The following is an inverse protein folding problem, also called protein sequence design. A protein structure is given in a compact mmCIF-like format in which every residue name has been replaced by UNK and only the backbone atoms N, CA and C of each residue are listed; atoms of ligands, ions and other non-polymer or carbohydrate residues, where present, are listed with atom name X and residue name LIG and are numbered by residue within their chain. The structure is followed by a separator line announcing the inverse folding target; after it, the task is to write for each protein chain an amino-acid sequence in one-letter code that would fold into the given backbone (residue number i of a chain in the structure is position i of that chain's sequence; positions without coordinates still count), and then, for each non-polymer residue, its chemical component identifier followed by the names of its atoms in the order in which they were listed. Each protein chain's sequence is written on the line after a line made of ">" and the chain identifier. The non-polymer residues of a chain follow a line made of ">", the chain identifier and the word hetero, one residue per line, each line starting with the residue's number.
data_IF_042342664425
#
_entry.id   IF_042342664425
#
_cell.length_a   1.000
_cell.length_b   1.000
_cell.length_c   1.000
_cell.angle_alpha   90.00
_cell.angle_beta   90.00
_cell.angle_gamma   90.00
#
_symmetry.space_group_name_H-M   'P 1'
#
loop_
_entity.id
_entity.type
_entity.pdbx_description
1 polymer ?
#
# COMPACT_ATOMS: atom_id res chain seq x y z
N UNK A 1 12.59 6.11 19.14
CA UNK A 1 11.82 6.44 17.61
C UNK A 1 12.88 7.83 17.42
N UNK A 2 13.47 7.59 16.99
CA UNK A 2 14.50 8.15 16.12
C UNK A 2 13.44 9.33 15.23
N UNK A 3 12.17 8.99 14.66
CA UNK A 3 11.54 9.94 14.19
C UNK A 3 10.25 11.09 14.85
N UNK A 4 10.59 12.13 15.97
CA UNK A 4 10.16 12.81 16.28
C UNK A 4 8.77 13.22 15.55
N UNK A 5 7.85 13.85 16.49
CA UNK A 5 6.27 14.26 15.84
C UNK A 5 6.12 15.38 15.42
N UNK A 6 7.39 16.14 14.82
CA UNK A 6 6.92 16.99 13.61
C UNK A 6 8.84 16.83 13.23
N UNK A 7 8.91 16.55 12.02
CA UNK A 7 10.51 16.87 11.32
C UNK A 7 10.75 17.44 9.91
N UNK A 8 10.60 18.74 9.59
CA UNK A 8 11.01 19.30 8.33
C UNK A 8 12.31 18.58 8.06
N UNK A 9 13.43 17.81 8.69
CA UNK A 9 14.62 17.17 8.48
C UNK A 9 14.34 15.81 8.16
N UNK A 10 13.06 15.39 7.98
CA UNK A 10 12.80 14.27 7.22
C UNK A 10 12.41 14.29 6.43
N UNK A 11 11.80 15.31 6.09
CA UNK A 11 10.99 15.92 4.38
C UNK A 11 12.60 15.91 3.70
N UNK A 12 13.36 17.18 4.11
CA UNK A 12 14.79 17.48 3.54
C UNK A 12 15.11 16.07 3.32
N UNK A 13 15.90 15.39 4.58
CA UNK A 13 16.59 14.05 3.93
C UNK A 13 15.88 13.05 3.14
N UNK A 14 14.57 13.25 2.89
CA UNK A 14 14.26 11.94 1.81
C UNK A 14 13.89 13.15 0.33
N UNK A 15 13.99 13.99 -0.10
CA UNK A 15 14.14 14.92 -1.05
C UNK A 15 16.00 15.02 -1.21
N UNK A 16 16.70 14.87 0.08
CA UNK A 16 18.01 14.96 -0.25
C UNK A 16 18.31 13.77 -1.24
N UNK A 17 17.84 12.63 -0.41
CA UNK A 17 18.05 10.88 -0.85
C UNK A 17 17.36 10.93 -1.98
N UNK A 18 16.70 11.56 -2.71
CA UNK A 18 16.16 11.25 -3.76
C UNK A 18 16.83 11.70 -5.29
N UNK A 19 17.70 13.02 -4.49
CA UNK A 19 18.40 14.34 -5.54
C UNK A 19 19.69 13.27 -5.82
N UNK A 20 20.22 12.82 -4.75
CA UNK A 20 21.19 12.09 -4.95
C UNK A 20 21.03 10.44 -5.62
N UNK A 21 20.27 9.96 -5.22
CA UNK A 21 20.20 8.40 -5.84
C UNK A 21 19.90 8.59 -7.48
N UNK A 22 20.18 10.23 -8.00
CA UNK A 22 19.72 10.35 -9.68
C UNK A 22 21.68 10.20 -10.28
N UNK A 23 22.44 10.09 -9.35
CA UNK A 23 23.55 10.38 -9.56
C UNK A 23 24.45 9.35 -9.61
N UNK A 24 24.00 8.16 -8.36
CA UNK A 24 24.44 7.04 -7.99
C UNK A 24 23.86 5.93 -7.13
N UNK A 25 23.71 5.22 -6.81
CA UNK A 25 23.05 3.76 -5.90
C UNK A 25 23.47 3.92 -4.27
N UNK A 26 24.66 4.55 -4.33
CA UNK A 26 25.41 4.61 -3.04
C UNK A 26 24.15 5.46 -1.53
N UNK A 27 23.92 6.48 -2.02
CA UNK A 27 22.54 7.14 -1.12
C UNK A 27 22.00 6.32 -0.69
N UNK A 28 20.90 5.66 -1.13
CA UNK A 28 19.86 4.48 -0.84
C UNK A 28 20.73 3.50 -0.32
N UNK A 29 21.76 3.25 -0.66
CA UNK A 29 22.43 1.63 -0.42
C UNK A 29 22.83 1.86 1.21
N UNK A 30 23.58 3.10 1.58
CA UNK A 30 24.08 3.68 2.70
C UNK A 30 22.85 4.06 3.83
N UNK A 31 21.54 4.46 3.28
CA UNK A 31 20.54 5.07 4.08
C UNK A 31 19.63 4.23 5.00
N UNK A 32 19.39 2.58 3.79
CA UNK A 32 19.25 1.46 4.21
C UNK A 32 19.81 1.30 5.15
N UNK A 33 21.15 0.63 5.43
CA UNK A 33 21.74 -0.12 5.84
C UNK A 33 22.11 0.73 7.32
N UNK A 34 22.13 2.04 7.56
CA UNK A 34 22.02 2.85 8.57
C UNK A 34 20.73 3.01 9.30
N UNK A 35 19.38 2.74 8.33
CA UNK A 35 17.95 2.63 8.98
C UNK A 35 17.99 1.28 9.83
N UNK A 36 18.37 0.19 9.28
CA UNK A 36 18.32 -0.99 9.63
C UNK A 36 19.05 -1.45 11.19
N UNK A 37 20.30 -0.72 10.77
CA UNK A 37 21.46 -0.73 12.16
C UNK A 37 20.50 0.53 13.16
N UNK A 38 19.82 1.12 13.10
CA UNK A 38 19.33 2.24 14.02
C UNK A 38 18.08 1.30 14.45
N UNK A 39 17.57 0.79 14.13
CA UNK A 39 16.16 -0.01 14.54
C UNK A 39 16.67 -1.12 15.08
N UNK A 40 17.88 -2.02 14.65
CA UNK A 40 18.29 -3.08 15.23
C UNK A 40 18.60 -2.75 16.64
N UNK A 41 19.48 -1.59 16.97
CA UNK A 41 19.63 -1.09 18.22
C UNK A 41 18.40 -0.57 19.15
N UNK A 42 17.25 -0.03 18.02
CA UNK A 42 16.04 0.46 18.62
C UNK A 42 15.31 -0.29 19.31
N UNK A 43 15.33 -1.84 18.55
CA UNK A 43 14.66 -2.88 19.16
C UNK A 43 14.81 -3.42 20.66
N UNK A 44 16.28 -3.35 20.94
CA UNK A 44 17.09 -3.79 21.98
C UNK A 44 16.66 -2.69 23.36
N UNK A 45 16.66 -1.24 22.67
CA UNK A 45 16.15 -0.27 23.66
C UNK A 45 14.92 -0.33 24.30
N UNK A 46 13.61 -0.53 23.52
CA UNK A 46 12.40 -0.22 23.50
C UNK A 46 11.86 -1.64 24.39
N UNK A 47 10.96 -1.12 25.43
CA UNK A 47 10.24 -2.35 25.83
C UNK A 47 10.00 -2.74 25.29
N UNK A 48 9.55 -4.50 25.51
CA UNK A 48 8.74 -5.43 24.57
C UNK A 48 7.67 -5.02 24.48
N UNK A 49 6.77 -4.90 25.12
CA UNK A 49 5.37 -4.34 24.88
C UNK A 49 4.95 -3.28 23.12
N UNK A 50 6.60 -2.44 23.01
CA UNK A 50 6.70 -1.94 21.79
C UNK A 50 7.28 -2.45 20.49
N UNK A 51 7.82 -3.37 20.99
CA UNK A 51 8.31 -4.06 19.76
C UNK A 51 7.57 -4.19 18.79
N UNK A 52 6.24 -4.68 18.67
CA UNK A 52 4.94 -5.42 17.90
C UNK A 52 5.20 -3.75 16.96
N UNK A 53 5.04 -2.79 17.88
CA UNK A 53 4.61 -1.16 16.62
C UNK A 53 5.95 -0.72 15.86
N UNK A 54 7.35 -1.14 16.47
CA UNK A 54 8.67 -0.96 15.50
C UNK A 54 8.76 -1.70 14.93
N UNK A 55 8.20 -3.18 14.97
CA UNK A 55 8.38 -3.69 13.59
C UNK A 55 7.69 -3.59 12.49
N UNK A 56 6.19 -3.17 12.88
CA UNK A 56 4.92 -2.87 12.01
C UNK A 56 5.71 -1.20 11.40
N UNK A 57 6.27 -0.10 11.87
CA UNK A 57 6.45 0.69 11.24
C UNK A 57 8.22 0.66 10.94
N UNK A 58 8.59 -0.53 10.81
CA UNK A 58 9.72 -0.72 9.96
C UNK A 58 9.60 -1.10 8.70
N UNK A 59 8.54 -2.11 8.45
CA UNK A 59 7.65 -2.71 7.24
C UNK A 59 7.23 -1.42 6.38
N UNK A 60 6.34 -0.59 7.16
CA UNK A 60 5.97 0.61 6.88
C UNK A 60 6.74 1.47 6.24
N UNK A 61 8.02 1.67 6.65
CA UNK A 61 8.51 2.67 6.01
C UNK A 61 9.23 2.38 4.86
N UNK A 62 9.73 0.73 5.13
CA UNK A 62 10.34 0.15 4.13
C UNK A 62 9.80 -0.20 2.41
N UNK A 63 8.24 0.42 2.71
CA UNK A 63 7.60 0.19 1.38
C UNK A 63 7.94 0.90 0.34
N UNK A 64 7.82 2.01 0.03
CA UNK A 64 8.12 2.77 -0.99
C UNK A 64 10.15 3.13 -1.35
N UNK A 65 11.29 2.59 0.11
CA UNK A 65 12.49 2.61 0.02
C UNK A 65 12.92 1.26 -1.13
N UNK A 66 12.13 0.58 -1.48
CA UNK A 66 12.23 -0.91 -1.88
C UNK A 66 12.58 -0.10 -3.71
N UNK A 67 10.94 0.77 -4.11
CA UNK A 67 11.24 1.13 -5.35
C UNK A 67 12.08 2.45 -5.68
N UNK A 68 12.34 3.23 -5.12
CA UNK A 68 14.04 3.85 -4.99
C UNK A 68 14.82 3.45 -5.01
N UNK A 69 15.11 1.81 -4.41
CA UNK A 69 16.28 1.08 -4.52
C UNK A 69 16.15 0.39 -6.20
N UNK A 70 15.20 0.50 -6.51
CA UNK A 70 15.60 -0.38 -7.90
C UNK A 70 15.71 0.73 -8.95
N UNK A 71 14.71 1.67 -8.94
CA UNK A 71 15.22 2.92 -9.55
C UNK A 71 16.47 3.33 -9.89
N UNK A 72 17.43 3.52 -8.62
CA UNK A 72 18.95 3.34 -8.78
C UNK A 72 19.41 2.36 -9.13
N UNK A 73 19.21 1.48 -9.29
CA UNK A 73 20.28 0.32 -9.90
C UNK A 73 20.91 0.03 -8.49
N UNK A 74 20.41 -0.45 -7.65
CA UNK A 74 20.98 -0.83 -6.03
C UNK A 74 21.74 -2.48 -6.21
N UNK A 75 21.05 -3.13 -6.79
CA UNK A 75 21.24 -4.12 -6.78
C UNK A 75 22.74 -4.71 -7.32
N UNK A 76 23.19 -5.73 -6.70
CA UNK A 76 23.30 -6.60 -5.89
C UNK A 76 23.24 -6.01 -4.25
N UNK A 77 23.85 -4.89 -3.97
CA UNK A 77 23.49 -4.49 -2.57
C UNK A 77 22.57 -4.39 -1.91
N UNK A 78 21.38 -3.78 -2.70
CA UNK A 78 19.73 -4.35 -2.14
C UNK A 78 19.26 -5.37 -3.28
N UNK A 79 18.73 -6.39 -2.71
CA UNK A 79 18.46 -7.17 -3.63
C UNK A 79 16.83 -6.51 -4.49
N UNK A 80 16.79 -6.93 -5.72
CA UNK A 80 15.42 -6.86 -6.41
C UNK A 80 14.25 -6.93 -5.23
N UNK A 81 13.91 -7.96 -4.73
CA UNK A 81 13.06 -8.35 -4.06
C UNK A 81 13.60 -8.27 -3.00
N UNK A 82 14.08 -7.33 -2.33
CA UNK A 82 14.14 -7.33 -0.35
C UNK A 82 12.90 -7.06 0.37
N UNK A 83 12.22 -6.28 -0.04
CA UNK A 83 10.93 -5.80 0.19
C UNK A 83 10.28 -6.85 0.95
N UNK A 84 10.29 -7.80 -0.19
CA UNK A 84 9.02 -9.53 0.25
C UNK A 84 9.98 -9.78 1.10
N UNK A 85 11.44 -10.31 1.49
CA UNK A 85 12.69 -10.46 2.32
C UNK A 85 12.25 -10.02 3.64
N UNK A 86 12.47 -8.65 3.56
CA UNK A 86 12.00 -7.96 5.07
C UNK A 86 10.98 -8.24 5.23
N UNK A 87 9.54 -7.71 4.36
CA UNK A 87 8.47 -8.01 5.27
C UNK A 87 8.22 -9.23 5.53
N UNK A 88 8.55 -10.99 4.91
CA UNK A 88 8.48 -11.78 5.56
C UNK A 88 9.31 -12.01 7.06
N UNK A 89 10.65 -11.71 7.11
CA UNK A 89 11.23 -12.03 7.91
C UNK A 89 10.79 -11.11 9.61
N UNK A 90 10.33 -9.98 9.27
CA UNK A 90 9.39 -8.91 10.06
C UNK A 90 7.89 -9.26 10.48
N UNK A 91 7.51 -10.19 9.89
CA UNK A 91 6.12 -10.84 9.84
C UNK A 91 6.69 -12.26 11.18
N UNK A 92 7.44 -12.66 10.69
CA UNK A 92 7.56 -14.11 11.47
C UNK A 92 7.78 -13.45 13.20
N UNK A 93 8.97 -12.43 12.73
CA UNK A 93 9.92 -11.93 14.18
C UNK A 93 8.49 -11.28 14.96
N UNK A 94 7.38 -10.69 14.32
CA UNK A 94 6.22 -10.08 14.68
C UNK A 94 5.27 -10.74 15.53
N UNK A 95 5.03 -12.26 14.88
CA UNK A 95 4.19 -13.12 15.35
C UNK A 95 4.80 -14.00 16.41
N UNK A 96 6.11 -14.26 16.43
CA UNK A 96 7.15 -14.78 18.02
C UNK A 96 6.96 -14.36 19.12
N UNK A 97 6.50 -12.88 18.98
CA UNK A 97 6.83 -11.37 19.46
C UNK A 97 5.08 -11.30 20.38
N UNK A 98 4.27 -11.76 19.45
CA UNK A 98 2.83 -11.27 19.43
C UNK A 98 2.40 -13.25 19.76
N UNK A 99 3.13 -13.85 19.88
CA UNK A 99 2.12 -15.75 19.62
C UNK A 99 1.11 -15.54 20.69
N UNK A 100 1.01 -15.20 22.14
CA UNK A 100 -0.16 -15.12 22.62
C UNK A 100 -1.49 -14.93 22.16
N UNK A 101 -1.44 -13.63 20.95
CA UNK A 101 -2.38 -13.20 20.28
C UNK A 101 -2.98 -13.36 19.26
N UNK A 102 -2.29 -14.70 18.42
CA UNK A 102 -1.90 -15.40 17.09
C UNK A 102 -3.43 -15.65 16.92
N UNK A 103 -4.41 -15.99 17.70
CA UNK A 103 -5.57 -16.46 17.63
C UNK A 103 -6.55 -14.97 16.65
N UNK A 104 -6.03 -14.00 16.63
CA UNK A 104 -6.66 -12.47 16.25
C UNK A 104 -6.26 -12.81 14.53
N UNK A 105 -5.53 -13.53 14.42
CA UNK A 105 -4.81 -13.79 12.68
C UNK A 105 -5.51 -15.10 12.20
N UNK A 106 -6.33 -15.76 12.84
CA UNK A 106 -6.22 -17.19 12.07
C UNK A 106 -6.81 -17.02 10.81
N UNK A 107 -7.60 -16.50 10.42
CA UNK A 107 -7.58 -16.08 8.55
C UNK A 107 -6.53 -15.91 8.31
N UNK A 108 -5.15 -15.04 8.44
CA UNK A 108 -3.84 -15.59 7.76
C UNK A 108 -3.02 -16.79 7.66
N UNK A 109 -3.50 -17.17 9.24
CA UNK A 109 -3.34 -18.76 9.01
C UNK A 109 -3.88 -19.78 8.30
N UNK A 110 -5.37 -19.91 7.83
CA UNK A 110 -6.42 -20.23 6.85
C UNK A 110 -5.64 -20.52 5.47
N UNK A 111 -5.27 -19.05 5.31
CA UNK A 111 -4.57 -18.61 3.72
C UNK A 111 -3.60 -19.20 3.41
N UNK A 112 -3.06 -19.24 4.44
CA UNK A 112 -0.98 -20.17 4.96
C UNK A 112 -1.94 -21.49 4.67
N UNK A 113 -2.30 -22.42 5.28
CA UNK A 113 -2.45 -23.49 4.63
C UNK A 113 -3.13 -23.78 3.45
N UNK A 114 -4.69 -22.97 2.93
CA UNK A 114 -4.88 -23.15 1.33
C UNK A 114 -3.66 -22.67 0.32
N UNK A 115 -2.82 -22.32 0.44
CA UNK A 115 -1.78 -21.92 -0.62
C UNK A 115 -0.77 -23.36 -0.53
N UNK A 116 -0.97 -24.21 0.14
CA UNK A 116 -0.11 -25.85 0.14
C UNK A 116 -0.02 -26.09 -0.83
N UNK A 117 -1.46 -26.66 -1.18
CA UNK A 117 -1.63 -27.77 -2.42
C UNK A 117 -0.70 -27.59 -3.52
N UNK A 118 -0.74 -26.14 -4.22
CA UNK A 118 0.28 -26.15 -5.60
C UNK A 118 1.19 -26.19 -5.05
N UNK A 119 1.92 -26.24 -4.23
CA UNK A 119 3.38 -26.22 -3.85
C UNK A 119 3.81 -27.48 -4.67
N UNK A 120 3.02 -28.70 -4.58
CA UNK A 120 3.21 -30.25 -4.56
C UNK A 120 2.94 -30.45 -6.47
N UNK A 121 2.33 -29.53 -6.73
CA UNK A 121 2.17 -29.58 -8.60
C UNK A 121 2.84 -28.64 -9.13
N UNK A 122 3.04 -29.16 -10.06
CA UNK A 122 3.82 -28.15 -11.55
C UNK A 122 3.49 -28.98 -12.65
N UNK A 123 2.30 -28.25 -13.41
CA UNK A 123 1.58 -29.25 -14.73
C UNK A 123 2.81 -28.86 -16.22
N UNK A 124 3.23 -27.37 -15.63
CA UNK A 124 4.43 -27.14 -17.07
C UNK A 124 5.45 -27.66 -16.82
N UNK A 125 6.03 -28.38 -15.55
CA UNK A 125 7.26 -28.85 -15.73
C UNK A 125 8.69 -28.27 -15.44
N UNK A 126 8.19 -26.93 -15.46
CA UNK A 126 8.86 -25.95 -15.96
C UNK A 126 9.62 -24.65 -14.71
N UNK A 127 8.53 -24.89 -13.65
CA UNK A 127 8.71 -23.80 -12.31
C UNK A 127 10.45 -24.03 -11.95
N UNK A 128 10.67 -23.01 -11.73
CA UNK A 128 12.07 -22.55 -10.82
C UNK A 128 11.59 -22.28 -9.52
N UNK A 129 12.72 -22.75 -8.55
CA UNK A 129 12.89 -21.52 -7.40
C UNK A 129 12.51 -20.39 -7.31
N UNK A 130 12.87 -19.78 -8.85
CA UNK A 130 13.00 -18.17 -8.93
C UNK A 130 11.62 -17.99 -9.12
N UNK A 131 10.69 -18.38 -9.58
CA UNK A 131 9.73 -18.44 -10.51
C UNK A 131 8.28 -18.36 -9.15
N UNK A 132 8.47 -19.31 -8.14
CA UNK A 132 8.00 -19.89 -6.91
C UNK A 132 7.79 -18.17 -5.97
N UNK A 133 9.67 -18.10 -5.51
CA UNK A 133 9.63 -16.73 -4.69
C UNK A 133 8.78 -15.62 -5.41
N UNK A 134 9.22 -15.45 -6.75
CA UNK A 134 8.50 -13.94 -7.36
C UNK A 134 7.17 -14.06 -7.27
N UNK A 135 6.20 -14.89 -7.61
CA UNK A 135 4.64 -15.36 -7.72
C UNK A 135 4.35 -15.22 -6.29
N UNK A 136 4.51 -16.77 -5.61
CA UNK A 136 3.87 -16.95 -4.42
C UNK A 136 4.49 -16.11 -3.16
N UNK A 137 5.52 -15.70 -2.78
CA UNK A 137 6.06 -14.75 -1.84
C UNK A 137 5.05 -13.54 -1.46
N UNK A 138 4.53 -12.98 -2.18
CA UNK A 138 3.49 -11.89 -2.10
C UNK A 138 1.91 -12.46 -0.96
N UNK A 139 1.66 -13.65 -1.96
CA UNK A 139 0.49 -14.26 -0.91
C UNK A 139 1.04 -14.55 0.61
N UNK A 140 1.94 -15.82 0.30
CA UNK A 140 2.58 -15.61 1.67
C UNK A 140 3.14 -14.34 2.74
N UNK A 141 3.24 -13.39 2.19
CA UNK A 141 3.24 -12.12 2.63
C UNK A 141 2.24 -11.71 3.11
N UNK A 142 1.02 -11.44 2.24
CA UNK A 142 -0.20 -10.76 2.65
C UNK A 142 -1.00 -11.93 4.11
N UNK A 143 -0.80 -13.49 4.03
CA UNK A 143 -1.19 -14.07 5.16
C UNK A 143 -0.44 -13.76 6.33
N UNK A 144 1.17 -13.65 6.01
CA UNK A 144 1.87 -13.54 7.55
C UNK A 144 1.84 -12.31 8.28
N UNK A 145 1.48 -11.44 7.14
CA UNK A 145 0.99 -9.57 7.51
C UNK A 145 -0.44 -9.44 7.99
N UNK A 146 -1.44 -10.36 7.87
CA UNK A 146 -2.80 -10.65 8.35
C UNK A 146 -2.50 -11.25 9.95
N UNK A 147 -1.57 -12.24 9.89
CA UNK A 147 -1.41 -12.86 11.13
C UNK A 147 -1.13 -11.98 12.55
N UNK A 148 -0.30 -11.33 11.69
CA UNK A 148 0.68 -10.42 12.94
C UNK A 148 0.05 -9.52 13.40
N UNK A 149 -0.52 -8.42 11.82
CA UNK A 149 -0.78 -7.00 12.15
C UNK A 149 -2.12 -7.20 12.87
N UNK A 150 -2.78 -8.23 12.99
CA UNK A 150 -3.95 -8.44 13.84
C UNK A 150 -3.65 -8.19 15.27
N UNK A 151 -2.70 -8.77 15.72
CA UNK A 151 -2.44 -8.75 16.88
C UNK A 151 -2.04 -7.29 17.45
N UNK A 152 -1.85 -6.09 16.44
CA UNK A 152 -1.41 -5.02 16.78
C UNK A 152 -2.84 -4.14 17.21
N UNK A 153 -2.50 -3.45 18.47
CA UNK A 153 -3.84 -2.62 18.61
C UNK A 153 -3.22 -0.95 19.36
N UNK A 154 -3.35 0.18 18.24
CA UNK A 154 -3.04 1.01 18.54
C UNK A 154 -3.87 2.18 17.97
N UNK A 155 -3.59 3.06 18.67
CA UNK A 155 -4.38 4.11 19.12
C UNK A 155 -4.15 5.02 17.70
N UNK A 156 -5.50 5.82 17.80
CA UNK A 156 -5.72 6.45 16.33
C UNK A 156 -4.55 7.74 15.77
N UNK A 157 -3.98 8.36 16.82
CA UNK A 157 -2.40 9.30 16.97
C UNK A 157 -1.45 8.63 16.46
N UNK A 158 -0.95 7.74 16.73
CA UNK A 158 -0.11 6.51 16.21
C UNK A 158 -0.31 6.12 14.96
N UNK A 159 -1.35 5.15 14.50
CA UNK A 159 -1.64 5.00 13.07
C UNK A 159 -1.79 6.27 12.29
N UNK A 160 -1.91 7.53 12.58
CA UNK A 160 -2.12 8.51 11.80
C UNK A 160 -0.78 8.83 11.89
N UNK A 161 0.25 8.88 12.99
CA UNK A 161 2.07 9.12 12.76
C UNK A 161 2.53 7.61 11.42
N UNK A 162 2.16 6.78 11.07
CA UNK A 162 2.42 5.72 10.12
C UNK A 162 2.09 6.07 8.51
N UNK A 163 1.17 7.17 8.54
CA UNK A 163 1.57 7.77 6.98
C UNK A 163 2.39 8.73 6.80
N UNK A 164 2.75 9.31 8.15
CA UNK A 164 4.09 9.96 8.12
C UNK A 164 5.50 9.24 7.68
N UNK A 165 5.54 7.85 8.10
CA UNK A 165 6.35 6.81 7.72
C UNK A 165 6.10 5.93 6.37
N UNK A 166 4.76 6.04 5.61
CA UNK A 166 4.80 5.77 4.46
C UNK A 166 5.12 6.85 3.84
N UNK A 167 4.94 7.96 3.97
CA UNK A 167 5.06 9.13 2.67
C UNK A 167 6.57 9.52 2.33
N UNK A 168 7.68 9.42 3.46
CA UNK A 168 8.67 9.65 3.02
C UNK A 168 9.71 9.08 2.40
N UNK A 169 9.52 7.53 2.10
CA UNK A 169 10.30 7.04 0.76
C UNK A 169 9.39 7.52 -0.40
N UNK A 170 8.25 8.10 -0.33
CA UNK A 170 7.20 8.43 -1.70
C UNK A 170 8.09 9.60 -1.79
N UNK A 171 8.38 10.44 -1.03
CA UNK A 171 8.93 11.86 -1.71
C UNK A 171 10.15 11.67 -2.54
N UNK A 172 11.18 10.89 -1.95
CA UNK A 172 12.32 10.03 -2.64
C UNK A 172 12.19 9.99 -4.24
N UNK A 173 11.11 9.03 -3.86
CA UNK A 173 10.54 8.66 -5.52
C UNK A 173 9.95 9.52 -6.15
N UNK A 174 9.74 10.78 -5.52
CA UNK A 174 9.10 12.00 -6.57
C UNK A 174 10.10 12.89 -6.22
N UNK A 175 10.57 12.82 -6.07
CA UNK A 175 12.32 13.72 -6.02
C UNK A 175 13.35 13.42 -7.10
N UNK A 176 13.22 12.05 -7.26
CA UNK A 176 14.02 11.31 -7.98
C UNK A 176 13.59 11.63 -9.34
N UNK A 177 12.32 11.63 -9.58
CA UNK A 177 11.52 11.25 -10.65
C UNK A 177 11.80 12.42 -11.64
N UNK A 178 10.64 13.81 -10.74
CA UNK A 178 11.18 15.46 -11.21
C UNK A 178 12.31 15.94 -11.73
N UNK A 179 13.63 14.80 -11.00
CA UNK A 179 15.07 15.26 -11.42
C UNK A 179 15.75 14.74 -12.38
N UNK A 180 15.15 13.39 -12.89
CA UNK A 180 15.51 12.26 -13.85
C UNK A 180 15.19 12.77 -15.23
N UNK A 181 13.61 13.55 -15.29
CA UNK A 181 12.66 13.73 -15.75
C UNK A 181 13.71 15.03 -17.32
N UNK A 182 13.41 14.16 -18.74
CA UNK A 182 13.84 15.15 -19.54
C UNK A 182 13.20 16.82 -19.77
N UNK A 183 13.54 17.50 -20.39
CA UNK A 183 12.77 18.86 -20.74
C UNK A 183 11.63 17.92 -21.37
N UNK A 184 10.78 18.77 -20.48
CA UNK A 184 9.06 17.95 -20.96
C UNK A 184 8.84 18.93 -22.12
N UNK A 185 9.03 20.17 -22.15
CA UNK A 185 8.96 20.95 -23.80
C UNK A 185 9.36 19.63 -24.80
N UNK A 186 10.53 18.75 -24.48
CA UNK A 186 10.87 18.32 -25.94
C UNK A 186 10.79 16.88 -25.74
N UNK A 187 10.13 16.27 -25.04
CA UNK A 187 9.47 15.34 -24.96
C UNK A 187 8.33 14.96 -25.79
N UNK A 188 8.34 14.00 -26.33
CA UNK A 188 7.30 13.76 -27.28
C UNK A 188 6.30 12.79 -26.06
N UNK A 189 5.31 12.93 -26.07
CA UNK A 189 4.51 12.01 -25.77
C UNK A 189 3.40 11.08 -26.77
N UNK A 190 3.53 9.92 -26.16
CA UNK A 190 2.86 8.65 -26.78
C UNK A 190 1.68 8.23 -26.41
N UNK A 191 1.18 7.51 -26.89
CA UNK A 191 -0.19 7.05 -25.80
C UNK A 191 -0.11 5.41 -25.37
N UNK A 192 1.73 4.91 -25.02
CA UNK A 192 2.11 4.20 -24.38
C UNK A 192 2.30 4.60 -23.21
N UNK A 193 2.63 3.92 -21.95
CA UNK A 193 3.71 4.00 -20.27
C UNK A 193 4.45 4.85 -20.91
N UNK A 194 4.81 5.81 -19.82
CA UNK A 194 5.99 6.51 -20.35
C UNK A 194 7.48 6.20 -19.19
N UNK A 195 8.48 5.72 -19.59
CA UNK A 195 9.33 5.70 -18.76
C UNK A 195 10.55 6.63 -18.35
N UNK A 196 10.06 7.34 -19.14
CA UNK A 196 11.13 8.50 -19.27
C UNK A 196 10.63 9.47 -18.02
N UNK A 197 9.44 9.51 -17.97
CA UNK A 197 9.02 10.59 -16.80
C UNK A 197 8.59 9.62 -15.47
N UNK A 198 8.85 8.54 -16.26
CA UNK A 198 9.28 7.75 -14.64
C UNK A 198 10.68 7.61 -14.15
N UNK A 199 11.01 8.25 -14.40
CA UNK A 199 12.66 8.37 -14.16
C UNK A 199 13.40 6.92 -14.49
N UNK A 200 13.26 6.28 -15.34
CA UNK A 200 13.50 5.26 -16.60
C UNK A 200 13.45 3.48 -16.21
N UNK A 201 12.56 3.81 -15.36
CA UNK A 201 11.96 2.90 -14.45
C UNK A 201 10.40 2.26 -15.01
N UNK A 202 9.96 0.98 -14.37
CA UNK A 202 8.74 0.69 -14.86
C UNK A 202 7.39 1.34 -14.02
N UNK A 203 6.72 2.20 -14.73
CA UNK A 203 5.94 3.37 -14.89
C UNK A 203 4.68 2.95 -14.18
N UNK A 204 3.98 1.74 -13.95
CA UNK A 204 3.12 0.96 -12.86
C UNK A 204 3.33 0.65 -11.33
N UNK A 205 4.73 0.51 -11.16
CA UNK A 205 5.52 0.59 -9.83
C UNK A 205 5.52 2.27 -8.92
N UNK A 206 6.14 2.98 -10.34
CA UNK A 206 6.36 4.46 -9.91
C UNK A 206 4.66 5.13 -9.95
N UNK A 207 3.86 4.83 -10.49
CA UNK A 207 2.60 5.46 -10.61
C UNK A 207 1.74 5.05 -8.78
N UNK A 208 1.85 3.62 -8.70
CA UNK A 208 1.26 3.43 -7.43
C UNK A 208 1.84 4.20 -6.54
N UNK A 209 3.58 4.27 -6.29
CA UNK A 209 3.66 4.62 -5.50
C UNK A 209 3.47 6.29 -5.03
N UNK A 210 3.80 7.06 -6.30
CA UNK A 210 3.43 8.63 -6.33
C UNK A 210 1.91 8.76 -6.13
N UNK A 211 1.06 7.79 -6.19
CA UNK A 211 -0.47 7.91 -6.45
C UNK A 211 -0.19 7.32 -4.71
N UNK A 212 -0.05 6.67 -4.05
CA UNK A 212 -0.01 6.48 -2.76
C UNK A 212 0.76 8.03 -1.96
N UNK A 213 1.10 8.34 -2.42
CA UNK A 213 2.08 9.72 -1.77
C UNK A 213 0.41 10.89 -1.90
N UNK A 214 0.51 11.08 -3.16
CA UNK A 214 -1.21 11.73 -3.06
C UNK A 214 -2.12 11.45 -2.44
N UNK A 215 -2.64 10.18 -2.21
CA UNK A 215 -3.80 9.68 -1.09
C UNK A 215 -2.90 9.87 0.23
N UNK A 216 -1.97 10.04 0.77
CA UNK A 216 -1.36 10.15 2.04
C UNK A 216 -1.82 11.93 2.15
N UNK A 217 -1.44 12.75 1.22
CA UNK A 217 -1.45 14.20 1.51
C UNK A 217 -2.96 14.74 0.97
N UNK A 218 -3.63 14.07 0.26
CA UNK A 218 -4.91 14.49 0.54
C UNK A 218 -5.72 13.88 1.96
N UNK A 219 -5.10 12.90 2.33
CA UNK A 219 -5.58 12.46 4.13
C UNK A 219 -5.14 13.51 4.94
N UNK A 220 -4.26 14.22 4.86
CA UNK A 220 -3.28 14.95 5.81
C UNK A 220 -4.27 16.55 5.92
N UNK A 221 -4.31 16.96 4.45
CA UNK A 221 -5.11 17.99 4.23
C UNK A 221 -6.84 17.63 4.92
N UNK A 222 -7.34 16.76 4.33
CA UNK A 222 -8.60 16.29 4.58
C UNK A 222 -8.93 16.04 6.30
N UNK A 223 -8.03 15.52 7.17
CA UNK A 223 -7.96 15.70 8.37
C UNK A 223 -7.19 16.91 9.37
N UNK A 224 -6.72 17.70 8.82
CA UNK A 224 -5.78 18.59 8.91
C UNK A 224 -4.76 18.49 9.96
N UNK A 225 -4.03 17.14 9.41
CA UNK A 225 -2.90 16.94 10.18
C UNK A 225 -1.23 17.21 9.04
N UNK A 226 -0.58 17.49 9.78
CA UNK A 226 0.32 18.39 8.36
C UNK A 226 1.61 17.33 8.22
N UNK A 227 1.68 16.50 7.46
CA UNK A 227 2.89 15.78 6.64
C UNK A 227 4.50 17.25 7.04
N UNK A 228 4.17 17.82 6.16
CA UNK A 228 5.62 18.89 6.62
C UNK A 228 5.00 19.94 7.76
N UNK A 229 5.77 21.13 7.47
CA UNK A 229 5.41 22.09 8.54
C UNK A 229 4.69 23.36 8.17
N UNK A 230 4.36 23.34 6.89
CA UNK A 230 3.30 24.07 6.55
C UNK A 230 1.99 23.54 5.62
N UNK A 231 0.81 24.15 5.97
CA UNK A 231 -0.11 23.65 4.22
C UNK A 231 0.38 24.19 3.07
N UNK A 232 0.75 25.25 2.68
CA UNK A 232 0.92 25.49 1.54
C UNK A 232 2.23 24.23 1.06
N UNK A 233 2.77 23.85 1.95
CA UNK A 233 4.21 22.73 1.19
C UNK A 233 3.34 21.45 1.32
N UNK A 234 2.64 21.55 1.90
CA UNK A 234 1.74 20.12 1.85
C UNK A 234 0.54 19.89 0.25
N UNK A 235 0.05 21.04 -0.10
CA UNK A 235 -0.81 20.97 -1.39
C UNK A 235 -0.15 21.16 -2.17
N UNK A 236 1.77 21.59 -2.36
CA UNK A 236 2.53 21.74 -2.93
C UNK A 236 2.91 20.34 -3.65
N UNK A 237 3.44 19.34 -2.59
CA UNK A 237 3.17 18.20 -2.54
C UNK A 237 2.31 17.48 -3.14
N UNK A 238 1.18 17.72 -2.62
CA UNK A 238 -0.21 17.18 -3.29
C UNK A 238 -0.01 17.15 -4.84
N UNK A 239 0.18 18.39 -5.28
CA UNK A 239 0.29 18.65 -7.00
C UNK A 239 1.38 17.99 -7.22
N UNK A 240 2.74 18.05 -6.95
CA UNK A 240 3.93 17.29 -7.39
C UNK A 240 3.65 16.38 -7.96
N UNK A 241 2.95 15.15 -6.41
CA UNK A 241 2.39 13.57 -6.65
C UNK A 241 1.39 13.40 -7.94
N UNK A 242 0.62 14.62 -8.20
CA UNK A 242 -0.72 14.27 -8.73
C UNK A 242 -0.03 14.45 -10.45
N UNK A 243 0.76 15.79 -10.17
CA UNK A 243 1.23 16.27 -11.63
C UNK A 243 2.32 14.97 -12.32
N UNK A 244 3.12 14.81 -11.65
CA UNK A 244 3.97 13.49 -12.00
C UNK A 244 3.85 12.26 -11.80
N UNK A 245 2.84 11.81 -11.08
CA UNK A 245 2.01 10.33 -10.72
C UNK A 245 0.79 10.71 -12.68
N UNK A 246 0.54 11.23 -12.92
CA UNK A 246 -0.06 11.35 -14.62
C UNK A 246 0.97 11.69 -15.38
N UNK A 247 1.88 11.98 -15.33
CA UNK A 247 3.29 12.18 -16.41
C UNK A 247 3.64 11.02 -16.77
N UNK A 248 3.87 9.67 -15.90
CA UNK A 248 3.58 8.43 -16.06
C UNK A 248 3.11 7.83 -17.25
N UNK A 249 2.09 8.06 -17.42
CA UNK A 249 0.64 7.52 -18.48
C UNK A 249 0.72 6.00 -17.89
N UNK A 250 0.67 6.01 -16.49
CA UNK A 250 0.14 4.61 -16.05
C UNK A 250 -0.80 4.39 -15.09
N UNK A 251 -2.20 4.60 -16.14
CA UNK A 251 -3.58 4.80 -14.99
C UNK A 251 -3.89 4.31 -13.93
N UNK A 252 -3.51 3.26 -13.59
CA UNK A 252 -3.98 2.09 -12.92
C UNK A 252 -3.32 2.98 -11.16
N UNK A 253 -2.25 3.34 -11.41
CA UNK A 253 -1.31 3.71 -9.86
C UNK A 253 -2.54 4.69 -9.40
N UNK A 254 -2.66 5.89 -10.17
CA UNK A 254 -3.39 7.12 -9.78
C UNK A 254 -4.66 7.14 -9.33
N UNK A 255 -5.55 5.95 -10.45
CA UNK A 255 -7.24 5.79 -10.44
C UNK A 255 -6.88 5.13 -8.93
N UNK A 256 -6.58 4.49 -8.76
CA UNK A 256 -6.19 3.18 -7.21
C UNK A 256 -6.22 4.37 -6.10
N UNK A 257 -5.66 5.12 -6.15
CA UNK A 257 -5.47 6.39 -5.02
C UNK A 257 -6.54 7.57 -5.51
N UNK A 258 -7.17 7.92 -6.35
CA UNK A 258 -8.15 8.88 -6.14
C UNK A 258 -9.49 8.17 -6.01
N UNK A 259 -9.63 6.35 -6.23
CA UNK A 259 -10.61 5.64 -5.95
C UNK A 259 -10.77 5.72 -3.88
N UNK A 260 -9.47 5.56 -3.26
CA UNK A 260 -8.99 5.37 -2.35
C UNK A 260 -9.47 6.82 -1.07
N UNK A 261 -8.75 8.04 -2.31
CA UNK A 261 -9.40 9.53 -1.39
C UNK A 261 -11.31 9.91 -1.13
N UNK A 262 -11.74 8.90 -2.64
CA UNK A 262 -13.38 8.70 -2.56
C UNK A 262 -13.92 7.72 -1.23
N UNK A 263 -13.45 6.67 -1.19
CA UNK A 263 -13.80 6.19 -0.12
C UNK A 263 -13.47 6.82 1.30
N UNK A 264 -12.47 7.02 1.36
CA UNK A 264 -12.11 7.92 2.69
C UNK A 264 -13.50 9.29 2.78
N UNK A 265 -13.40 9.81 1.62
CA UNK A 265 -14.83 10.46 2.02
C UNK A 265 -15.88 10.09 2.39
N UNK A 266 -16.00 8.91 1.85
CA UNK A 266 -17.38 8.49 1.79
C UNK A 266 -17.66 8.09 2.87
N UNK A 267 -16.55 7.82 3.75
CA UNK A 267 -17.02 7.57 5.30
C UNK A 267 -16.41 8.44 6.15
N UNK A 268 -15.72 9.41 5.69
CA UNK A 268 -15.42 10.27 7.10
C UNK A 268 -16.46 11.18 6.80
N UNK A 269 -17.15 11.37 6.35
CA UNK A 269 -18.47 12.41 5.74
C UNK A 269 -19.46 11.91 6.82
N UNK A 270 -19.40 10.83 7.25
CA UNK A 270 -20.40 10.27 7.93
C UNK A 270 -20.14 10.26 9.76
N UNK A 271 -19.09 10.89 9.66
CA UNK A 271 -18.69 11.42 11.03
C UNK A 271 -19.69 12.10 12.09
N UNK A 272 -19.94 11.92 13.00
CA UNK A 272 -20.48 13.11 13.99
C UNK A 272 -20.23 13.73 14.05
N UNK A 273 -20.85 14.77 14.11
CA UNK A 273 -20.28 16.43 14.84
C UNK A 273 -19.45 16.44 16.39
N UNK A 274 -19.95 15.79 17.28
CA UNK A 274 -19.38 15.33 18.01
C UNK A 274 -18.05 14.72 18.17
N UNK A 275 -18.04 13.74 17.50
CA UNK A 275 -17.02 13.23 17.52
C UNK A 275 -15.49 13.88 16.73
N UNK A 276 -16.56 15.09 15.23
CA UNK A 276 -15.64 15.87 14.81
C UNK A 276 -14.93 16.45 16.08
N UNK A 277 -15.31 17.19 16.80
CA UNK A 277 -15.02 18.10 17.85
C UNK A 277 -13.81 17.56 18.72
N UNK A 278 -14.25 16.61 19.49
CA UNK A 278 -13.30 15.50 20.20
C UNK A 278 -12.27 15.07 19.17
N UNK A 279 -12.09 15.02 17.81
CA UNK A 279 -10.86 14.79 17.26
C UNK A 279 -9.93 15.86 16.92
N UNK A 280 -10.70 16.83 17.08
CA UNK A 280 -10.18 18.47 16.09
C UNK A 280 -10.03 17.82 14.41
N UNK A 281 -11.30 17.37 13.96
CA UNK A 281 -11.41 17.67 12.61
C UNK A 281 -12.19 18.75 12.03
N UNK A 282 -11.91 19.53 10.72
CA UNK A 282 -12.54 20.11 10.53
C UNK A 282 -13.83 19.75 9.79
N UNK A 283 -14.96 20.74 9.46
CA UNK A 283 -16.07 20.28 8.75
C UNK A 283 -15.49 19.41 7.44
N UNK A 284 -15.64 18.36 7.07
CA UNK A 284 -15.10 17.35 5.74
C UNK A 284 -16.08 17.93 4.55
N UNK A 285 -17.27 18.53 4.73
CA UNK A 285 -17.97 18.56 3.70
C UNK A 285 -17.52 20.18 2.58
N UNK A 286 -16.72 20.56 3.59
CA UNK A 286 -16.05 21.90 2.86
C UNK A 286 -14.75 21.13 1.87
N UNK A 287 -14.38 20.17 2.23
CA UNK A 287 -13.25 19.47 1.50
C UNK A 287 -13.71 18.79 0.03
N UNK A 288 -14.93 17.86 -0.08
CA UNK A 288 -14.86 17.37 -1.05
C UNK A 288 -15.11 18.59 -2.13
N UNK A 289 -15.44 19.37 -2.82
CA UNK A 289 -16.12 19.86 -3.69
C UNK A 289 -14.56 20.35 -4.08
N UNK A 290 -13.63 21.00 -2.85
CA UNK A 290 -11.84 21.48 -3.65
C UNK A 290 -11.27 20.45 -3.57
N UNK A 291 -11.46 19.06 -3.19
CA UNK A 291 -10.84 17.87 -3.84
C UNK A 291 -10.64 17.66 -5.11
N UNK A 292 -12.47 17.72 -5.64
CA UNK A 292 -12.74 17.28 -6.85
C UNK A 292 -12.13 18.29 -7.91
N UNK A 293 -12.13 19.42 -7.45
CA UNK A 293 -11.92 20.73 -8.21
C UNK A 293 -10.29 20.81 -8.45
N UNK A 294 -9.76 19.82 -7.67
CA UNK A 294 -8.09 20.19 -7.51
C UNK A 294 -7.94 19.11 -8.75
N UNK A 295 -8.57 17.72 -8.23
CA UNK A 295 -7.84 16.80 -9.15
C UNK A 295 -8.68 16.89 -10.22
N UNK A 296 -9.44 17.58 -10.87
CA UNK A 296 -9.48 17.93 -12.23
C UNK A 296 -8.69 19.06 -12.77
N UNK A 297 -8.60 20.41 -12.18
CA UNK A 297 -7.28 20.69 -12.92
C UNK A 297 -5.77 20.70 -12.47
N UNK A 298 -5.92 19.52 -11.74
CA UNK A 298 -4.01 19.30 -12.56
C UNK A 298 -4.29 18.05 -12.89
N UNK A 299 -5.73 17.37 -13.29
CA UNK A 299 -5.61 16.50 -14.29
C UNK A 299 -5.54 17.37 -15.93
N UNK A 300 -6.18 18.68 -16.06
CA UNK A 300 -6.07 19.53 -17.31
C UNK A 300 -4.44 20.22 -17.25
N UNK A 301 -4.34 20.50 -16.19
CA UNK A 301 -2.60 20.84 -16.34
C UNK A 301 -1.53 19.90 -16.88
N UNK A 302 -1.76 18.65 -16.49
CA UNK A 302 -0.59 17.88 -17.06
C UNK A 302 -1.40 17.27 -18.18
N UNK A 303 -2.13 17.50 -18.52
CA UNK A 303 -2.88 16.94 -20.09
C UNK A 303 -2.56 18.25 -20.86
N UNK A 304 -2.36 19.43 -20.36
CA UNK A 304 -1.91 20.58 -21.33
C UNK A 304 0.06 19.99 -21.92
N UNK A 305 0.29 19.73 -20.77
CA UNK A 305 1.84 19.31 -20.89
C UNK A 305 2.19 18.32 -21.53
N UNK A 306 1.41 17.65 -22.16
CA UNK A 306 1.23 16.81 -22.58
C UNK A 306 0.59 16.91 -24.10
N UNK A 307 0.77 18.08 -24.30
CA UNK A 307 -0.77 18.34 -25.90
C UNK A 307 -1.70 17.46 -26.04
N UNK A 308 -2.17 17.34 -25.18
CA UNK A 308 -3.91 16.04 -25.03
C UNK A 308 -3.30 14.59 -24.97
N UNK A 309 -2.51 14.32 -24.96
CA UNK A 309 -2.06 12.78 -25.38
C UNK A 309 -2.65 12.32 -23.76
N UNK A 310 -2.49 12.98 -22.82
CA UNK A 310 -3.05 12.41 -21.37
C UNK A 310 -3.98 12.09 -20.90
N UNK A 311 -5.54 12.63 -22.11
CA UNK A 311 -7.03 12.62 -22.24
C UNK A 311 -6.74 11.37 -23.00
N UNK A 312 -5.77 11.54 -24.04
CA UNK A 312 -6.33 10.02 -25.25
C UNK A 312 -5.83 8.92 -24.46
N UNK A 313 -5.36 8.79 -23.47
CA UNK A 313 -4.42 8.12 -22.79
C UNK A 313 -5.41 7.13 -22.00
N UNK A 314 -6.26 8.22 -21.33
CA UNK A 314 -7.51 7.84 -20.43
C UNK A 314 -8.53 7.73 -20.86
N UNK A 315 -8.98 7.74 -21.98
CA UNK A 315 -9.39 7.37 -22.68
C UNK A 315 -9.76 6.28 -23.50
N UNK A 316 -8.52 5.77 -23.71
CA UNK A 316 -8.10 4.43 -23.89
C UNK A 316 -7.71 4.29 -25.62
N UNK A 317 -7.08 5.19 -26.14
CA UNK A 317 -6.54 5.70 -27.43
C UNK A 317 -5.71 4.71 -27.63
N UNK A 318 -4.85 4.33 -28.62
CA UNK A 318 -3.67 4.04 -28.86
C UNK A 318 -3.57 3.84 -30.50
N UNK A 319 -2.07 4.22 -31.05
CA UNK A 319 -1.89 4.75 -32.47
C UNK A 319 -2.73 3.58 -33.04
N UNK A 320 -3.13 2.57 -32.95
CA UNK A 320 -4.02 1.84 -33.99
C UNK A 320 -5.17 2.41 -33.57
N UNK A 321 -6.10 2.59 -32.08
CA UNK A 321 -7.74 3.27 -32.84
C UNK A 321 -7.60 4.57 -33.11
N UNK A 322 -6.64 5.35 -33.19
CA UNK A 322 -6.65 6.54 -34.05
C UNK A 322 -6.84 6.33 -35.74
N UNK A 323 -5.80 5.18 -35.75
CA UNK A 323 -5.99 5.07 -36.78
C UNK A 323 -6.93 4.10 -37.33
N UNK A 324 -8.42 3.96 -36.52
CA UNK A 324 -9.40 3.20 -37.22
C UNK A 324 -9.58 2.01 -36.58
N UNK A 325 -9.04 1.44 -36.04
CA UNK A 325 -8.60 0.38 -35.31
C UNK A 325 -10.07 0.48 -34.00
N UNK A 326 -10.68 -0.46 -33.69
CA UNK A 326 -11.92 -0.32 -32.68
C UNK A 326 -11.21 -0.20 -30.87
N UNK A 327 -11.66 0.09 -30.42
CA UNK A 327 -11.16 0.39 -29.13
C UNK A 327 -12.16 -1.34 -28.14
N UNK A 328 -11.01 -1.68 -27.25
CA UNK A 328 -11.38 -2.56 -27.00
C UNK A 328 -11.10 -2.83 -25.75
N UNK A 329 -11.85 -3.51 -24.88
CA UNK A 329 -10.94 -3.76 -23.54
C UNK A 329 -9.75 -4.06 -23.30
N UNK A 330 -9.11 -4.90 -24.11
CA UNK A 330 -7.47 -4.90 -23.91
C UNK A 330 -6.52 -4.13 -24.32
N UNK A 331 -7.02 -3.09 -25.11
CA UNK A 331 -6.41 -1.51 -25.14
C UNK A 331 -6.29 -0.86 -23.80
N UNK A 332 -8.02 -0.99 -23.22
CA UNK A 332 -8.19 -0.06 -22.16
C UNK A 332 -7.35 -0.56 -20.70
N UNK A 333 -7.02 -1.89 -20.72
CA UNK A 333 -6.23 -2.44 -19.52
C UNK A 333 -4.84 -3.00 -20.08
N UNK A 334 -4.04 -2.43 -21.31
CA UNK A 334 -2.85 -2.68 -21.97
C UNK A 334 -2.31 -4.00 -21.42
N UNK A 335 -3.19 -4.93 -22.45
CA UNK A 335 -3.24 -6.66 -22.22
C UNK A 335 -3.38 -7.33 -21.63
N UNK A 336 -3.93 -6.92 -20.40
CA UNK A 336 -3.83 -7.12 -18.83
C UNK A 336 -5.77 -8.53 -19.48
N UNK A 337 -6.56 -7.56 -20.20
CA UNK A 337 -7.79 -8.66 -20.03
C UNK A 337 -6.90 -10.30 -20.80
N UNK A 338 -6.65 -10.23 -22.28
CA UNK A 338 -6.21 -11.04 -22.87
C UNK A 338 -5.54 -12.08 -21.71
N UNK A 339 -4.46 -11.52 -21.20
CA UNK A 339 -3.66 -12.48 -20.37
C UNK A 339 -4.96 -12.93 -18.99
N UNK A 340 -5.81 -12.30 -18.77
CA UNK A 340 -6.80 -12.79 -17.78
C UNK A 340 -7.33 -13.97 -18.05
N UNK A 341 -7.58 -13.97 -19.49
CA UNK A 341 -8.09 -14.96 -20.62
C UNK A 341 -7.85 -16.23 -20.41
N UNK A 342 -6.24 -15.66 -20.92
CA UNK A 342 -5.71 -17.19 -20.96
C UNK A 342 -5.14 -17.95 -19.45
N UNK A 343 -5.47 -17.06 -18.28
CA UNK A 343 -5.29 -17.43 -16.98
C UNK A 343 -6.34 -18.26 -16.51
N UNK A 344 -7.64 -17.98 -17.47
CA UNK A 344 -8.91 -18.31 -16.96
C UNK A 344 -8.69 -19.75 -17.95
N UNK A 345 -8.43 -20.23 -19.39
CA UNK A 345 -8.27 -21.11 -19.90
C UNK A 345 -7.13 -22.53 -19.32
N UNK A 346 -6.00 -21.85 -18.96
CA UNK A 346 -5.40 -23.04 -17.46
C UNK A 346 -6.20 -23.15 -16.24
N UNK A 347 -6.78 -22.20 -15.99
CA UNK A 347 -7.80 -22.67 -14.78
C UNK A 347 -9.14 -23.90 -15.18
N UNK A 348 -9.23 -23.49 -16.42
CA UNK A 348 -10.60 -24.51 -16.69
C UNK A 348 -9.63 -25.46 -17.25
N UNK A 349 -8.84 -25.82 -17.57
CA UNK A 349 -8.09 -26.89 -17.91
C UNK A 349 -7.66 -27.83 -16.36
N UNK A 350 -7.05 -27.15 -15.52
CA UNK A 350 -7.03 -27.77 -14.42
C UNK A 350 -7.40 -27.35 -12.78
N UNK A 351 -9.01 -27.27 -12.86
CA UNK A 351 -10.42 -25.98 -12.29
C UNK A 351 -10.04 -26.42 -10.43
N UNK A 352 -9.90 -27.99 -10.20
CA UNK A 352 -9.17 -28.27 -9.34
C UNK A 352 -8.70 -28.01 -7.91
N UNK A 353 -7.47 -28.42 -8.14
CA UNK A 353 -5.77 -28.17 -7.42
C UNK A 353 -5.10 -27.00 -8.07
N UNK A 354 -5.73 -26.46 -9.38
CA UNK A 354 -5.32 -25.34 -10.11
C UNK A 354 -3.50 -26.58 -10.85
N UNK A 355 -3.00 -25.50 -12.07
CA UNK A 355 -1.87 -26.04 -12.53
C UNK A 355 -0.42 -26.06 -12.01
N UNK A 356 -0.40 -25.68 -10.43
CA UNK A 356 0.32 -25.54 -9.49
C UNK A 356 1.16 -24.46 -9.59
N UNK A 357 1.87 -24.12 -8.57
CA UNK A 357 2.51 -22.73 -8.14
C UNK A 357 2.90 -22.21 -8.86
N UNK A 358 3.00 -20.40 -9.56
CA UNK A 358 3.38 -20.02 -10.47
C UNK A 358 3.47 -21.20 -12.28
N UNK A 359 2.72 -22.02 -12.09
CA UNK A 359 2.98 -23.24 -13.29
C UNK A 359 2.06 -21.86 -14.48
N UNK A 360 1.06 -21.17 -14.40
CA UNK A 360 0.08 -20.96 -14.98
C UNK A 360 1.20 -19.93 -16.53
N UNK A 361 2.64 -18.88 -15.98
CA UNK A 361 2.98 -18.41 -17.06
C UNK A 361 3.46 -19.19 -17.55
N UNK A 362 4.23 -20.82 -17.88
CA UNK A 362 4.35 -21.64 -18.86
C UNK A 362 3.49 -22.11 -19.90
N UNK A 363 2.14 -22.10 -19.23
CA UNK A 363 0.75 -22.96 -19.94
C UNK A 363 0.21 -21.98 -20.56
N UNK A 364 0.28 -20.48 -20.63
CA UNK A 364 -0.49 -19.70 -21.46
C UNK A 364 0.14 -19.67 -22.82
N UNK A 365 -0.88 -19.41 -23.79
CA UNK A 365 -0.34 -19.37 -25.37
C UNK A 365 0.42 -18.29 -25.57
N UNK A 366 -0.34 -17.15 -25.97
CA UNK A 366 0.32 -15.61 -26.17
C UNK A 366 1.11 -15.21 -25.77
N UNK A 367 0.71 -15.30 -24.11
CA UNK A 367 1.46 -14.54 -22.75
C UNK A 367 2.49 -16.03 -22.18
N UNK A 368 2.84 -16.82 -22.83
CA UNK A 368 4.35 -17.80 -22.28
C UNK A 368 5.41 -16.99 -21.58
N UNK A 369 5.94 -17.17 -20.56
CA UNK A 369 6.78 -16.81 -19.93
C UNK A 369 6.45 -15.06 -19.17
N UNK A 370 5.66 -14.42 -19.44
CA UNK A 370 4.86 -13.54 -19.13
C UNK A 370 4.35 -12.84 -17.74
N UNK A 371 5.32 -12.59 -17.13
CA UNK A 371 4.96 -12.57 -15.34
C UNK A 371 3.49 -11.81 -15.19
N UNK A 372 2.38 -12.38 -14.70
CA UNK A 372 1.06 -12.10 -14.35
C UNK A 372 1.09 -10.48 -14.01
N UNK A 373 -0.38 -10.14 -14.73
CA UNK A 373 -0.49 -8.32 -14.46
C UNK A 373 -1.06 -8.40 -13.05
N UNK A 374 -2.17 -9.54 -13.24
CA UNK A 374 -3.60 -9.58 -12.43
C UNK A 374 -2.98 -10.97 -11.34
N UNK A 375 -3.20 -9.84 -10.12
CA UNK A 375 -3.28 -11.44 -8.86
C UNK A 375 -4.45 -12.20 -9.09
N UNK A 376 -5.69 -12.09 -9.79
CA UNK A 376 -6.78 -12.94 -9.33
C UNK A 376 -6.58 -13.84 -10.09
N UNK A 377 -6.65 -13.84 -11.57
CA UNK A 377 -6.48 -14.93 -12.98
C UNK A 377 -5.11 -15.71 -12.27
N UNK A 378 -4.48 -15.24 -12.11
CA UNK A 378 -3.18 -16.30 -11.59
C UNK A 378 -3.23 -16.60 -10.73
N UNK A 379 -4.02 -16.52 -9.17
CA UNK A 379 -4.58 -17.02 -8.56
C UNK A 379 -5.39 -18.30 -8.56
N UNK A 380 -6.37 -18.03 -9.31
CA UNK A 380 -7.07 -19.09 -10.55
C UNK A 380 -6.82 -20.30 -10.69
N UNK A 381 -5.79 -19.78 -11.50
CA UNK A 381 -4.74 -20.46 -12.42
C UNK A 381 -3.96 -21.59 -11.85
N UNK A 382 -3.33 -20.76 -10.79
CA UNK A 382 -2.76 -21.29 -9.84
C UNK A 382 -2.77 -22.35 -8.81
N UNK A 383 -4.11 -22.39 -8.23
CA UNK A 383 -4.53 -22.57 -7.17
C UNK A 383 -5.93 -23.47 -7.59
N UNK A 384 -6.69 -23.01 -8.74
CA UNK A 384 -7.78 -23.75 -9.08
C UNK A 384 -9.00 -23.35 -8.44
N UNK A 385 -10.04 -24.12 -7.24
CA UNK A 385 -11.06 -23.79 -6.75
C UNK A 385 -10.38 -23.07 -5.18
N UNK A 386 -9.02 -24.21 -4.82
CA UNK A 386 -8.58 -22.93 -3.65
C UNK A 386 -8.38 -21.97 -4.16
N UNK A 387 -7.69 -21.76 -5.12
CA UNK A 387 -7.38 -19.80 -5.43
C UNK A 387 -9.03 -19.14 -5.62
N UNK A 388 -10.23 -19.65 -6.37
CA UNK A 388 -11.27 -19.18 -5.63
C UNK A 388 -11.44 -18.86 -4.79
N UNK A 389 -11.93 -19.70 -3.43
CA UNK A 389 -12.00 -20.30 -2.11
C UNK A 389 -11.02 -18.79 -1.53
N UNK A 390 -9.43 -18.95 -1.41
CA UNK A 390 -8.83 -18.05 -1.13
C UNK A 390 -9.19 -16.16 -1.27
N UNK A 391 -9.07 -16.17 -2.78
CA UNK A 391 -10.08 -14.89 -3.06
C UNK A 391 -11.07 -14.60 -2.56
N UNK A 392 -12.19 -15.51 -1.97
CA UNK A 392 -13.20 -15.11 -1.79
C UNK A 392 -13.48 -14.71 0.06
N UNK A 393 -12.02 -15.14 0.40
CA UNK A 393 -11.96 -15.15 1.99
C UNK A 393 -11.21 -13.72 2.44
N UNK A 394 -10.47 -13.10 1.94
CA UNK A 394 -9.57 -12.49 0.96
C UNK A 394 -11.04 -11.14 1.13
N UNK A 395 -11.61 -10.86 0.15
CA UNK A 395 -12.84 -9.92 0.17
C UNK A 395 -13.89 -10.42 1.22
N UNK A 396 -14.07 -11.15 1.87
CA UNK A 396 -14.88 -11.28 2.80
C UNK A 396 -14.12 -10.72 4.13
N UNK A 397 -12.95 -10.91 4.26
CA UNK A 397 -12.00 -10.41 5.28
C UNK A 397 -11.94 -8.87 5.90
N UNK A 398 -11.98 -8.40 4.30
CA UNK A 398 -11.90 -6.89 3.99
C UNK A 398 -13.25 -6.39 4.29
N UNK A 399 -14.54 -7.07 4.02
CA UNK A 399 -15.18 -6.31 4.09
C UNK A 399 -16.25 -6.54 6.02
N UNK A 400 -15.67 -7.55 6.26
CA UNK A 400 -15.97 -7.57 7.74
C UNK A 400 -15.51 -6.82 8.48
N UNK A 401 -13.92 -6.73 8.24
CA UNK A 401 -12.54 -5.67 8.71
C UNK A 401 -12.89 -4.45 8.85
N UNK A 402 -13.46 -4.13 7.75
CA UNK A 402 -14.74 -2.74 7.64
C UNK A 402 -15.56 -2.28 8.39
N UNK A 403 -16.36 -3.05 8.47
CA UNK A 403 -17.66 -2.94 9.20
C UNK A 403 -17.75 -3.03 10.74
N UNK A 404 -16.49 -3.94 11.13
CA UNK A 404 -16.09 -3.78 12.56
C UNK A 404 -15.42 -3.11 13.28
N UNK A 405 -14.29 -1.79 12.35
CA UNK A 405 -13.95 -0.81 12.27
C UNK A 405 -15.70 0.09 13.42
N UNK A 406 -15.23 1.00 14.86
CA UNK A 406 -16.30 1.08 15.48
C UNK A 406 -16.22 2.98 14.83
N UNK A 407 -15.02 3.47 14.76
CA UNK A 407 -15.17 4.76 14.50
C UNK A 407 -15.43 5.17 13.09
N UNK A 408 -15.73 6.21 12.71
CA UNK A 408 -15.98 6.56 11.27
C UNK A 408 -14.70 6.51 10.64
N UNK A 409 -13.69 7.13 11.34
CA UNK A 409 -12.23 7.80 10.53
C UNK A 409 -11.51 6.28 10.65
N UNK A 410 -11.57 5.51 11.74
CA UNK A 410 -11.01 4.28 11.21
C UNK A 410 -11.31 3.26 10.19
N UNK A 411 -12.88 3.70 10.03
CA UNK A 411 -13.44 2.99 9.30
C UNK A 411 -12.94 3.49 7.58
N UNK A 412 -13.04 4.74 7.44
CA UNK A 412 -12.58 5.58 6.30
C UNK A 412 -10.93 5.43 5.92
N UNK A 413 -10.15 4.98 7.69
CA UNK A 413 -8.81 4.25 6.97
C UNK A 413 -8.65 3.15 6.45
N UNK A 414 -8.95 1.98 7.01
CA UNK A 414 -8.81 0.72 6.85
C UNK A 414 -9.54 0.34 5.50
N UNK A 415 -10.78 0.90 5.09
CA UNK A 415 -11.34 0.84 4.10
C UNK A 415 -10.77 1.40 2.68
N UNK A 416 -10.09 2.19 2.95
CA UNK A 416 -8.93 3.05 1.91
C UNK A 416 -7.63 2.46 2.02
N UNK A 417 -7.11 1.71 2.70
CA UNK A 417 -6.36 0.79 2.34
C UNK A 417 -6.42 -0.60 1.66
N UNK A 418 -7.43 -0.87 2.05
CA UNK A 418 -8.07 -2.49 1.37
C UNK A 418 -8.16 -1.99 0.15
N UNK A 419 -9.24 -0.90 -0.46
CA UNK A 419 -9.48 -0.79 -1.51
C UNK A 419 -7.81 -0.38 -2.55
N UNK A 420 -7.13 0.33 -2.14
CA UNK A 420 -5.95 0.78 -2.68
C UNK A 420 -5.42 -0.77 -2.97
N UNK A 421 -4.95 -1.65 -1.94
CA UNK A 421 -4.33 -2.88 -1.93
C UNK A 421 -5.01 -3.21 -3.36
N UNK A 422 -6.55 -4.19 -2.80
CA UNK A 422 -7.36 -4.84 -4.01
C UNK A 422 -7.37 -4.05 -5.31
N UNK A 423 -7.25 -2.81 -5.53
CA UNK A 423 -6.98 -2.08 -7.13
C UNK A 423 -5.59 -2.38 -7.19
N UNK A 424 -4.56 -2.37 -6.59
CA UNK A 424 -3.26 -2.74 -6.94
C UNK A 424 -3.41 -3.65 -7.27
N UNK A 425 -3.32 -4.80 -6.83
CA UNK A 425 -3.61 -6.21 -6.89
C UNK A 425 -4.11 -6.60 -8.51
N UNK A 426 -4.83 -5.87 -9.08
CA UNK A 426 -5.58 -5.97 -10.41
C UNK A 426 -4.79 -4.99 -11.37
N UNK A 427 -3.77 -4.30 -10.72
CA UNK A 427 -3.26 -2.92 -12.13
C UNK A 427 -1.56 -3.68 -11.93
N UNK A 428 -1.09 -3.85 -10.86
CA UNK A 428 0.67 -4.21 -10.57
C UNK A 428 1.04 -5.53 -9.73
N UNK A 429 0.11 -6.50 -9.77
CA UNK A 429 -0.15 -8.04 -9.03
C UNK A 429 0.55 -7.70 -7.39
N UNK A 430 1.21 -8.58 -7.28
CA UNK A 430 2.46 -8.59 -6.20
C UNK A 430 3.61 -8.18 -6.60
N UNK A 431 4.18 -7.63 -7.51
CA UNK A 431 5.42 -7.41 -8.23
C UNK A 431 6.47 -6.39 -6.76
N UNK A 432 5.68 -5.84 -5.95
CA UNK A 432 6.30 -5.45 -4.74
C UNK A 432 5.67 -5.53 -3.79
N UNK A 433 5.71 -5.48 -2.28
CA UNK A 433 5.10 -5.78 -1.07
C UNK A 433 3.89 -4.65 -0.54
N UNK A 434 4.01 -3.99 -1.61
CA UNK A 434 3.02 -2.82 -1.37
C UNK A 434 1.61 -3.40 -1.09
N UNK A 435 1.13 -3.82 -2.36
CA UNK A 435 -0.05 -4.52 -2.00
C UNK A 435 -0.21 -5.70 -0.58
N UNK A 436 0.20 -6.53 -1.02
CA UNK A 436 -0.04 -7.19 0.95
C UNK A 436 0.47 -6.63 2.36
N UNK A 437 0.99 -5.38 2.28
CA UNK A 437 1.49 -4.56 2.89
C UNK A 437 0.04 -3.97 3.26
N UNK A 438 -0.33 -3.11 2.50
CA UNK A 438 -1.74 -2.30 2.85
C UNK A 438 -2.85 -3.01 3.25
N UNK A 439 -2.90 -4.13 2.52
CA UNK A 439 -4.18 -5.61 2.97
C UNK A 439 -3.73 -5.69 4.38
N UNK A 440 -2.81 -5.99 4.74
CA UNK A 440 -2.65 -6.49 6.23
C UNK A 440 -2.63 -5.27 6.90
N UNK A 441 -2.26 -3.99 6.39
CA UNK A 441 -2.84 -2.83 7.58
C UNK A 441 -3.92 -2.26 7.94
N UNK A 442 -5.00 -2.97 6.89
CA UNK A 442 -6.41 -3.15 7.41
C UNK A 442 -6.73 -3.46 8.43
N UNK A 443 -6.10 -4.59 8.72
CA UNK A 443 -6.02 -5.91 9.87
C UNK A 443 -5.91 -5.50 10.93
N UNK A 444 -5.50 -4.01 11.08
CA UNK A 444 -4.98 -3.42 12.67
C UNK A 444 -5.84 -3.21 13.52
N UNK A 445 -6.22 -3.28 14.56
CA UNK A 445 -7.54 -2.42 15.25
C UNK A 445 -6.70 -1.03 15.66
N UNK A 446 -7.67 -0.20 15.37
CA UNK A 446 -7.67 1.16 15.75
C UNK A 446 -8.65 1.24 17.22
N UNK A 447 -8.20 1.25 18.55
CA UNK A 447 -8.60 1.35 19.47
C UNK A 447 -8.35 3.04 19.85
N UNK A 448 -9.80 3.69 20.08
CA UNK A 448 -9.87 4.73 20.74
C UNK A 448 -9.28 4.81 21.65
N UNK A 449 -8.33 5.90 21.98
CA UNK A 449 -7.65 6.83 23.31
C UNK A 449 -8.89 6.93 24.62
N UNK A 450 -10.45 6.60 24.56
CA UNK A 450 -11.15 7.55 25.42
C UNK A 450 -12.39 6.59 26.33
N UNK A 451 -11.83 5.24 26.15
CA UNK A 451 -12.84 4.86 27.28
C UNK A 451 -11.54 4.77 28.93
N UNK A 452 -12.04 5.61 29.39
CA UNK A 452 -11.72 5.34 31.12
C UNK A 452 -12.15 3.78 31.23
N UNK A 453 -11.35 3.30 31.67
CA UNK A 453 -12.51 1.89 32.21
C UNK A 453 -13.97 2.59 33.08
N UNK A 454 -14.90 2.21 33.36
CA UNK A 454 -15.96 2.97 34.37
C UNK A 454 -15.31 2.05 35.63
N UNK A 455 -14.57 2.94 36.32
CA UNK A 455 -14.48 2.23 37.71
C UNK A 455 -16.28 2.03 38.14
N UNK A 456 -15.98 0.86 38.49
CA UNK A 456 -16.94 0.68 39.10
C UNK A 456 -17.05 0.92 40.74
N UNK A 457 -17.67 2.34 40.58
CA UNK A 457 -18.31 2.73 42.10
C UNK A 457 -18.79 2.18 42.90
N UNK A 458 -18.22 1.17 43.36
CA UNK A 458 -19.20 -0.04 44.24
C UNK A 458 -19.46 1.47 45.56
N UNK A 459 -20.89 2.02 44.96
CA UNK A 459 -20.99 2.71 46.32
C UNK A 459 -21.80 1.96 47.61
N UNK A 460 -20.90 1.36 48.41
CA UNK A 460 -20.99 0.86 49.24
C UNK A 460 -21.25 1.99 50.85
N UNK A 461 -22.36 2.87 51.03
CA UNK A 461 -22.40 3.52 52.52
C UNK A 461 -21.41 2.85 53.34
N UNK A 462 -20.58 3.58 53.70
CA UNK A 462 -19.83 3.12 54.91
C UNK A 462 -20.58 3.03 56.02
N UNK A 463 -20.83 1.55 56.55
CA UNK A 463 -21.50 1.74 58.51
C UNK A 463 -20.97 2.70 59.11
N UNK A 464 -21.46 3.49 59.98
CA UNK A 464 -21.02 4.45 60.88
C UNK A 464 -20.49 3.25 62.30
N UNK A 465 -20.02 2.65 62.24
CA UNK A 465 -19.53 0.95 63.74
C UNK A 465 -18.08 1.25 63.41
N UNK A 466 -17.31 1.33 62.17
CA UNK A 466 -15.98 1.22 62.29
C UNK A 466 -14.97 2.56 62.81
N UNK A 467 -15.82 3.24 63.18
CA UNK A 467 -14.46 4.73 63.74
C UNK A 467 -14.46 5.11 65.07
N UNK A 468 -14.45 3.60 66.02
CA UNK A 468 -14.22 3.47 67.46
C UNK A 468 -12.78 2.73 67.45
N UNK A 469 -12.61 1.86 66.75
CA UNK A 469 -10.96 1.22 67.04
C UNK A 469 -9.32 1.80 66.88
N UNK A 470 -9.88 2.92 65.99
CA UNK A 470 -8.14 3.65 66.48
C UNK A 470 -7.82 4.82 67.75
N UNK A 471 -8.39 4.22 68.51
CA UNK A 471 -7.15 4.81 70.19
C UNK A 471 -7.29 4.11 70.99
N UNK A 472 -6.00 3.38 70.95
CA UNK A 472 -4.98 3.16 72.20
C UNK A 472 -3.79 2.64 71.39
#
# INVERSE_FOLDING_TARGET
>A
MLLPRYSSHWLVIHVVLGLLCVLSSIPVILWLYIYFMLQFFQFFKINQRFRGFLIAEVMIYTTSLELISRMAHADPFIPYELGKYIMFLLCVVGIVLNFNQISRGKIGLLLLILLLPSFFIDQSGMVSFGDLRFNILGMINLALGIIFLSTIRVSLIRFVRWFKLLVYPCISVLAFTIIKNPDLRETEFDLGANFLTAGGFGSNQVATVLGIGAFIFSVSLILDFRITKNRALDILFLALFVIQGLLTFSRGGMIGAFLAVFVFLFYIQKLKAKDRVNLKIPNIKRFVLPVILFLTVFFFVANYITSGMLLLRYKGETKGTLSGQEKTLNKLTTNRSDMFLEDLDVWMEYPILGAGASASVYLRDQFKGIAPHVELSRLLADHGMIGLLIFLIILIFAIVRVNRAREKISKSIIASFLVLSLFTSFHSATRTFTTPLFFALGSVSIVSSQKKPKSRVVNRPLRKNELQKVSL
#
